data_IF_180606091486
#
_entry.id   IF_180606091486
#
_cell.length_a   1.000
_cell.length_b   1.000
_cell.length_c   1.000
_cell.angle_alpha   90.00
_cell.angle_beta   90.00
_cell.angle_gamma   90.00
#
_symmetry.space_group_name_H-M   'P 1'
#
loop_
_entity.id
_entity.type
_entity.pdbx_description
1 polymer ?
#
# COMPACT_ATOMS: atom_id res chain seq x y z
N UNK A 1 -52.04 -18.15 -31.23
CA UNK A 1 -51.16 -18.03 -30.13
C UNK A 1 -49.64 -18.36 -30.54
N UNK A 2 -48.70 -17.71 -31.29
CA UNK A 2 -46.93 -17.87 -31.21
C UNK A 2 -46.43 -17.68 -30.00
N UNK A 3 -46.11 -18.90 -29.40
CA UNK A 3 -45.31 -18.39 -28.47
C UNK A 3 -44.04 -18.20 -28.65
N UNK A 4 -43.12 -17.18 -28.74
CA UNK A 4 -41.67 -16.64 -28.41
C UNK A 4 -40.77 -17.79 -27.37
N UNK A 5 -40.16 -18.37 -27.50
CA UNK A 5 -39.43 -19.05 -26.29
C UNK A 5 -38.14 -18.16 -26.42
N UNK A 6 -37.80 -17.62 -24.94
CA UNK A 6 -36.80 -16.41 -24.49
C UNK A 6 -35.48 -17.43 -24.69
N UNK A 7 -34.44 -17.56 -25.39
CA UNK A 7 -33.33 -18.30 -25.22
C UNK A 7 -32.50 -18.07 -23.28
N UNK A 8 -32.64 -18.55 -22.87
CA UNK A 8 -31.89 -19.07 -21.30
C UNK A 8 -30.28 -18.77 -21.89
N UNK A 9 -29.93 -17.64 -21.64
CA UNK A 9 -28.60 -17.39 -22.04
C UNK A 9 -27.91 -17.87 -20.77
N UNK A 10 -27.52 -19.20 -20.45
CA UNK A 10 -26.56 -19.72 -19.61
C UNK A 10 -24.79 -19.10 -19.48
N UNK A 11 -25.01 -17.78 -18.68
CA UNK A 11 -23.28 -17.22 -18.42
C UNK A 11 -22.86 -18.46 -17.12
N UNK A 12 -22.47 -19.08 -18.14
CA UNK A 12 -21.40 -20.34 -17.04
C UNK A 12 -20.30 -19.34 -17.04
N UNK A 13 -20.38 -18.55 -15.84
CA UNK A 13 -18.85 -17.46 -15.39
C UNK A 13 -18.10 -19.24 -15.01
N UNK A 14 -16.71 -18.73 -15.78
CA UNK A 14 -15.89 -19.44 -15.70
C UNK A 14 -15.18 -19.27 -14.53
N UNK A 15 -15.80 -19.79 -13.38
CA UNK A 15 -15.14 -19.69 -12.08
C UNK A 15 -14.23 -20.82 -11.91
N UNK A 16 -13.31 -20.89 -12.76
CA UNK A 16 -12.23 -22.34 -12.70
C UNK A 16 -10.84 -22.03 -12.41
N UNK A 17 -10.14 -20.92 -12.28
CA UNK A 17 -8.73 -20.74 -12.63
C UNK A 17 -8.06 -20.30 -11.47
N UNK A 18 -8.79 -19.88 -10.15
CA UNK A 18 -8.14 -19.73 -8.79
C UNK A 18 -7.81 -21.15 -8.10
N UNK A 19 -8.85 -22.27 -7.75
CA UNK A 19 -8.78 -23.20 -7.43
C UNK A 19 -7.36 -24.24 -7.08
N UNK A 20 -6.70 -24.80 -8.97
CA UNK A 20 -5.44 -25.16 -8.70
C UNK A 20 -3.81 -24.76 -8.24
N UNK A 21 -3.99 -23.50 -8.88
CA UNK A 21 -2.81 -22.82 -7.87
C UNK A 21 -2.96 -22.57 -6.20
N UNK A 22 -3.78 -22.76 -5.39
CA UNK A 22 -4.19 -23.35 -4.08
C UNK A 22 -3.55 -24.52 -3.93
N UNK A 23 -3.89 -25.50 -4.04
CA UNK A 23 -4.09 -27.02 -3.61
C UNK A 23 -2.24 -27.25 -4.16
N UNK A 24 -2.07 -26.29 -5.16
CA UNK A 24 -0.31 -27.17 -5.36
C UNK A 24 0.60 -26.35 -4.41
N UNK A 25 0.36 -25.02 -4.01
CA UNK A 25 1.36 -24.62 -2.93
C UNK A 25 1.61 -24.91 -1.96
N UNK A 26 0.72 -25.49 -1.23
CA UNK A 26 0.38 -26.37 0.42
C UNK A 26 1.73 -27.02 1.02
N UNK A 27 2.42 -27.68 -0.46
CA UNK A 27 3.24 -28.98 -0.13
C UNK A 27 4.77 -27.79 -0.36
N UNK A 28 4.70 -26.98 -0.74
CA UNK A 28 5.70 -26.54 -0.91
C UNK A 28 6.58 -24.88 -0.24
N UNK A 29 5.71 -25.00 1.21
CA UNK A 29 6.48 -23.48 2.34
C UNK A 29 8.05 -23.42 2.05
N UNK A 30 8.72 -24.72 1.79
CA UNK A 30 10.35 -24.80 2.04
C UNK A 30 11.32 -24.26 1.32
N UNK A 31 10.29 -23.87 -0.02
CA UNK A 31 11.12 -23.63 -1.19
C UNK A 31 10.38 -21.85 -1.21
N UNK A 32 10.33 -20.82 -0.75
CA UNK A 32 10.16 -19.24 -0.98
C UNK A 32 9.83 -19.11 -2.81
N UNK A 33 8.57 -18.90 -2.66
CA UNK A 33 8.49 -18.36 -4.14
C UNK A 33 8.82 -17.96 -5.35
N UNK A 34 9.13 -17.86 -6.04
CA UNK A 34 10.10 -16.74 -6.52
C UNK A 34 9.18 -15.63 -6.84
N UNK A 35 9.42 -14.61 -6.72
CA UNK A 35 8.52 -12.81 -6.65
C UNK A 35 7.68 -12.76 -8.09
N UNK A 36 7.88 -13.21 -9.12
CA UNK A 36 7.20 -13.31 -10.42
C UNK A 36 6.25 -14.18 -10.17
N UNK A 37 6.17 -15.10 -9.38
CA UNK A 37 5.07 -16.11 -8.69
C UNK A 37 4.43 -15.54 -7.51
N UNK A 38 5.04 -14.62 -6.95
CA UNK A 38 4.02 -14.47 -5.76
C UNK A 38 3.11 -13.13 -6.57
N UNK A 39 3.90 -12.25 -7.25
CA UNK A 39 3.10 -11.37 -8.07
C UNK A 39 1.53 -12.06 -8.65
N UNK A 40 2.02 -12.74 -9.42
CA UNK A 40 0.73 -13.86 -10.41
C UNK A 40 -0.41 -13.91 -9.26
N UNK A 41 0.00 -14.45 -7.85
CA UNK A 41 -1.10 -14.60 -7.11
C UNK A 41 -1.95 -13.78 -6.28
N UNK A 42 -0.88 -12.69 -6.37
CA UNK A 42 -2.02 -11.36 -5.60
C UNK A 42 -2.48 -10.61 -7.14
N UNK A 43 -2.02 -10.86 -7.95
CA UNK A 43 -2.95 -10.04 -9.28
C UNK A 43 -4.19 -11.18 -9.31
N UNK A 44 -3.85 -12.20 -9.21
CA UNK A 44 -5.22 -13.29 -9.30
C UNK A 44 -6.30 -12.96 -8.13
N UNK A 45 -5.39 -12.78 -6.99
CA UNK A 45 -6.41 -13.08 -5.88
C UNK A 45 -7.39 -11.39 -5.85
N UNK A 46 -7.06 -10.25 -7.16
CA UNK A 46 -7.55 -9.18 -7.20
C UNK A 46 -8.46 -8.65 -6.04
N UNK A 47 -8.27 -8.29 -4.86
CA UNK A 47 -9.15 -7.40 -4.31
C UNK A 47 -8.66 -6.48 -3.90
N UNK A 48 -7.14 -6.03 -4.59
CA UNK A 48 -6.32 -4.91 -3.65
C UNK A 48 -7.02 -3.42 -4.51
N UNK A 49 -8.31 -2.38 -3.62
CA UNK A 49 -7.87 -1.75 -4.02
C UNK A 49 -7.22 -0.91 -4.63
N UNK A 50 -6.81 -0.33 -5.67
CA UNK A 50 -6.47 -0.10 -6.57
C UNK A 50 -5.68 1.81 -5.86
N UNK A 51 -5.86 2.15 -4.92
CA UNK A 51 -4.92 3.45 -4.28
C UNK A 51 -5.15 3.14 -2.88
N UNK A 52 -4.43 2.17 -1.83
CA UNK A 52 -5.21 1.70 -0.61
C UNK A 52 -4.21 0.57 0.43
N UNK A 53 -2.62 0.52 -0.51
CA UNK A 53 -2.48 -0.37 0.20
C UNK A 53 -1.49 0.41 1.13
N UNK A 54 -1.54 -0.70 2.52
CA UNK A 54 -0.59 -0.64 3.82
C UNK A 54 0.29 -1.21 4.18
N UNK A 55 1.26 -0.59 4.83
CA UNK A 55 2.09 -1.32 5.46
C UNK A 55 3.02 -1.10 6.99
N UNK A 56 3.21 -1.47 7.24
CA UNK A 56 4.09 -1.49 8.97
C UNK A 56 5.31 -1.87 9.22
N UNK A 57 5.87 -1.20 10.15
CA UNK A 57 7.51 -0.98 10.47
C UNK A 57 7.48 -0.58 12.01
N UNK A 58 8.55 -1.12 12.61
CA UNK A 58 8.93 -0.09 13.45
C UNK A 58 7.58 -0.86 14.93
N UNK A 59 7.14 -2.27 14.91
CA UNK A 59 5.91 -2.56 16.00
C UNK A 59 4.65 -2.10 15.17
N UNK A 60 4.90 -1.00 14.72
CA UNK A 60 3.37 -1.10 14.11
C UNK A 60 2.04 -0.83 14.30
N UNK A 61 1.23 -1.07 14.54
CA UNK A 61 -0.54 -0.86 15.26
C UNK A 61 -0.66 -1.88 16.02
N UNK A 62 -0.40 -1.36 17.13
CA UNK A 62 -1.45 -1.97 18.63
C UNK A 62 -2.29 -1.35 19.05
N UNK A 63 -2.74 0.18 18.86
CA UNK A 63 -3.88 0.77 18.86
C UNK A 63 -5.30 0.44 18.40
N UNK A 64 -6.11 0.61 19.00
CA UNK A 64 -7.13 0.12 18.80
C UNK A 64 -7.81 1.42 17.68
N UNK A 65 -7.22 2.44 17.68
CA UNK A 65 -7.45 3.87 16.52
C UNK A 65 -6.78 2.75 15.05
N UNK A 66 -6.00 2.64 15.21
CA UNK A 66 -5.12 2.19 13.91
C UNK A 66 -6.16 1.31 13.16
N UNK A 67 -6.99 -0.35 14.20
CA UNK A 67 -7.45 -0.91 13.57
C UNK A 67 -8.69 -0.02 12.84
N UNK A 68 -9.23 0.42 13.59
CA UNK A 68 -10.19 1.26 12.93
C UNK A 68 -10.13 2.43 11.74
N UNK A 69 -8.88 2.90 11.64
CA UNK A 69 -8.08 3.48 10.80
C UNK A 69 -8.18 2.50 9.45
N UNK A 70 -7.24 1.35 9.33
CA UNK A 70 -7.19 0.85 8.30
C UNK A 70 -9.39 0.57 7.59
N UNK A 71 -9.92 -0.20 8.41
CA UNK A 71 -11.00 -0.21 7.85
C UNK A 71 -12.04 1.25 7.53
N UNK A 72 -11.74 2.44 8.05
CA UNK A 72 -12.80 3.61 7.78
C UNK A 72 -12.01 4.00 6.57
N UNK A 73 -10.53 3.77 5.75
CA UNK A 73 -9.81 4.12 4.76
C UNK A 73 -9.92 3.13 3.70
N UNK A 74 -10.49 2.02 3.63
CA UNK A 74 -10.35 0.89 3.16
C UNK A 74 -9.15 0.27 2.84
N UNK A 75 -8.12 0.14 3.60
CA UNK A 75 -6.70 0.01 3.42
C UNK A 75 -6.39 -1.24 3.38
N UNK A 76 -5.72 -2.02 2.60
CA UNK A 76 -5.75 -3.17 2.35
C UNK A 76 -3.96 -3.76 2.35
N UNK A 77 -3.89 -4.78 3.88
CA UNK A 77 -2.55 -5.10 4.25
C UNK A 77 -2.13 -6.59 3.65
N UNK A 78 -0.85 -7.10 3.28
CA UNK A 78 -0.51 -8.11 2.56
C UNK A 78 -1.28 -9.23 3.15
N UNK A 79 -1.96 -9.21 4.59
CA UNK A 79 -2.13 -10.51 5.28
C UNK A 79 -3.56 -10.38 4.48
N UNK A 80 -4.05 -9.72 3.88
CA UNK A 80 -5.59 -9.35 3.79
C UNK A 80 -5.53 -9.98 2.10
N UNK A 81 -4.56 -10.58 1.50
CA UNK A 81 -4.25 -10.80 0.52
C UNK A 81 -3.32 -12.00 0.19
N UNK A 82 -2.77 -12.54 1.70
CA UNK A 82 -1.91 -13.59 1.34
C UNK A 82 -2.73 -15.00 1.32
N UNK A 83 -2.20 -15.59 0.70
CA UNK A 83 -2.53 -17.23 -0.11
C UNK A 83 -2.22 -18.50 1.22
N UNK A 84 -0.75 -18.18 1.59
CA UNK A 84 0.23 -19.11 2.01
C UNK A 84 0.40 -19.13 3.41
N UNK A 85 -0.02 -18.51 4.35
CA UNK A 85 0.19 -18.38 5.63
C UNK A 85 1.35 -18.09 6.13
N UNK A 86 2.16 -17.20 5.89
CA UNK A 86 2.95 -16.09 5.41
C UNK A 86 3.16 -15.67 7.34
N UNK A 87 2.10 -15.63 8.09
CA UNK A 87 1.42 -15.45 9.59
C UNK A 87 2.02 -16.57 10.29
N UNK A 88 2.53 -17.43 9.63
CA UNK A 88 3.05 -18.64 10.61
C UNK A 88 4.60 -19.20 10.39
N UNK A 89 5.44 -19.05 11.29
CA UNK A 89 6.46 -19.38 11.13
C UNK A 89 6.92 -21.16 10.88
N UNK A 90 6.08 -21.40 11.70
CA UNK A 90 5.68 -22.94 11.74
C UNK A 90 5.86 -23.84 10.81
N UNK A 91 5.43 -23.28 9.65
CA UNK A 91 5.51 -23.52 8.12
C UNK A 91 6.64 -24.24 7.46
N UNK A 92 7.67 -23.41 8.01
CA UNK A 92 8.72 -23.21 7.14
C UNK A 92 9.75 -23.87 8.29
N UNK A 93 10.86 -24.33 6.92
CA UNK A 93 11.99 -25.37 7.56
C UNK A 93 13.13 -24.46 8.41
N UNK A 94 13.17 -23.00 8.54
CA UNK A 94 13.87 -22.34 9.03
C UNK A 94 13.94 -20.78 8.90
N UNK A 95 14.13 -19.64 9.97
CA UNK A 95 13.94 -18.55 10.04
C UNK A 95 14.61 -17.99 9.06
N UNK A 96 15.58 -18.57 8.46
CA UNK A 96 15.94 -17.79 7.02
C UNK A 96 15.17 -17.81 6.06
N UNK A 97 14.67 -19.10 5.90
CA UNK A 97 13.96 -19.65 4.55
C UNK A 97 12.60 -18.75 4.70
N UNK A 98 11.96 -18.55 6.25
CA UNK A 98 10.68 -17.44 6.42
C UNK A 98 10.74 -16.30 6.18
N UNK A 99 12.22 -15.50 6.81
CA UNK A 99 12.52 -14.13 6.41
C UNK A 99 12.66 -14.01 5.20
N UNK A 100 13.53 -15.09 3.93
CA UNK A 100 13.08 -14.53 2.67
C UNK A 100 11.84 -14.78 2.28
N UNK A 101 10.91 -15.67 2.49
CA UNK A 101 9.53 -15.46 2.08
C UNK A 101 8.99 -14.31 2.80
N UNK A 102 9.15 -13.85 4.20
CA UNK A 102 8.46 -12.39 3.94
C UNK A 102 8.84 -11.46 3.38
N UNK A 103 9.80 -11.37 3.19
CA UNK A 103 10.89 -10.28 2.31
C UNK A 103 10.43 -10.31 0.71
N UNK A 104 10.24 -11.47 -0.01
CA UNK A 104 9.87 -11.84 -1.18
C UNK A 104 7.86 -11.36 -1.70
N UNK A 105 7.10 -11.61 -0.56
CA UNK A 105 6.07 -11.68 -0.40
C UNK A 105 6.07 -9.96 -0.35
N UNK A 106 6.26 -9.41 0.58
CA UNK A 106 6.08 -8.04 0.88
C UNK A 106 6.76 -6.77 -0.14
N UNK A 107 8.06 -7.65 -0.92
CA UNK A 107 8.47 -6.63 -2.44
C UNK A 107 6.91 -6.74 -3.24
N UNK A 108 6.62 -8.21 -3.49
CA UNK A 108 6.21 -8.43 -4.00
C UNK A 108 4.31 -7.67 -4.12
N UNK A 109 3.98 -7.11 -3.06
CA UNK A 109 3.02 -6.44 -2.39
C UNK A 109 3.32 -5.13 -3.14
N UNK A 110 4.47 -5.00 -2.95
CA UNK A 110 4.98 -3.56 -2.75
C UNK A 110 5.35 -2.98 -5.00
N UNK A 111 5.30 -3.73 -5.09
CA UNK A 111 5.13 -3.64 -6.45
C UNK A 111 4.09 -4.24 -7.40
N UNK A 112 2.97 -4.31 -7.14
CA UNK A 112 1.28 -4.53 -7.44
C UNK A 112 0.80 -3.63 -6.74
N UNK A 113 1.11 -2.35 -5.64
CA UNK A 113 0.45 -1.51 -5.11
C UNK A 113 0.42 -0.39 -6.11
N UNK A 114 -0.74 0.43 -6.25
CA UNK A 114 -0.79 1.44 -7.26
C UNK A 114 -1.75 2.62 -5.96
N UNK A 115 -1.68 3.71 -6.52
CA UNK A 115 -2.43 5.53 -6.33
C UNK A 115 -1.34 5.61 -4.74
N UNK A 116 -1.63 5.67 -3.65
CA UNK A 116 -1.14 6.03 -2.75
C UNK A 116 -0.62 4.81 -1.66
N UNK A 117 0.00 4.80 -1.52
CA UNK A 117 1.16 3.77 -0.54
C UNK A 117 1.11 4.35 0.56
N UNK A 118 0.52 3.62 2.08
CA UNK A 118 0.50 4.16 3.36
C UNK A 118 1.58 3.07 4.08
N UNK A 119 2.07 3.71 4.83
CA UNK A 119 3.17 3.11 5.74
C UNK A 119 2.73 3.88 7.02
N UNK A 120 2.88 2.69 8.29
CA UNK A 120 2.68 3.14 9.61
C UNK A 120 3.30 2.56 10.02
N UNK A 121 4.25 4.19 10.85
CA UNK A 121 5.18 3.60 12.08
C UNK A 121 5.00 4.24 13.55
N UNK A 122 5.53 3.47 14.10
CA UNK A 122 5.10 3.30 16.08
C UNK A 122 4.72 4.83 15.97
N UNK A 123 5.61 5.98 15.62
CA UNK A 123 4.99 7.35 16.19
C UNK A 123 4.84 8.36 14.78
N UNK A 124 5.27 9.69 14.93
CA UNK A 124 5.11 11.10 13.53
C UNK A 124 6.74 10.64 13.29
N UNK A 125 7.78 9.89 14.06
CA UNK A 125 9.11 10.55 13.77
C UNK A 125 9.57 10.15 12.07
N UNK A 126 10.75 10.38 11.99
CA UNK A 126 11.24 9.45 10.50
C UNK A 126 11.54 8.53 10.48
N UNK A 127 11.36 7.39 10.27
CA UNK A 127 10.93 5.82 9.97
C UNK A 127 12.73 5.71 9.47
N UNK A 128 13.14 5.26 10.73
CA UNK A 128 14.74 5.12 10.78
C UNK A 128 15.27 3.60 9.52
N UNK A 129 15.80 4.34 8.76
CA UNK A 129 16.63 3.26 7.48
C UNK A 129 17.49 1.98 8.25
N UNK A 130 18.12 2.66 9.45
CA UNK A 130 19.36 1.79 9.71
C UNK A 130 18.82 0.11 10.72
N UNK A 131 17.11 0.32 10.88
CA UNK A 131 16.41 -0.59 11.61
C UNK A 131 16.62 -2.23 11.13
N UNK A 132 16.86 -2.40 9.86
CA UNK A 132 16.71 -3.56 9.07
C UNK A 132 15.82 -4.31 8.86
N UNK A 133 14.28 -3.38 8.78
CA UNK A 133 12.75 -3.86 8.99
C UNK A 133 12.53 -4.45 7.28
N UNK A 134 12.21 -5.41 7.04
CA UNK A 134 11.43 -5.94 5.83
C UNK A 134 11.09 -4.21 4.92
N UNK A 135 10.37 -3.02 5.55
CA UNK A 135 10.03 -1.80 4.79
C UNK A 135 11.52 -1.30 4.47
N UNK A 136 12.52 -0.95 5.31
CA UNK A 136 13.73 -0.46 4.67
C UNK A 136 14.66 -1.46 3.60
N UNK A 137 14.55 -2.71 4.18
CA UNK A 137 15.12 -3.49 2.94
C UNK A 137 14.72 -3.99 1.63
N UNK A 138 13.47 -3.81 1.47
CA UNK A 138 12.63 -4.32 0.17
C UNK A 138 11.27 -3.54 -0.19
N UNK A 139 10.85 -3.18 0.63
CA UNK A 139 9.03 -2.57 0.75
C UNK A 139 9.28 -1.19 -0.26
N UNK A 140 10.14 -0.36 0.99
CA UNK A 140 9.88 0.88 0.57
C UNK A 140 10.96 0.95 -1.17
N UNK A 141 11.81 0.23 -1.28
CA UNK A 141 12.56 0.82 -2.37
C UNK A 141 11.89 0.17 -3.54
N UNK A 142 11.03 -1.04 -3.52
CA UNK A 142 9.88 -0.88 -4.59
C UNK A 142 8.75 -0.55 -4.69
N UNK A 143 8.35 0.12 -3.77
CA UNK A 143 7.30 0.98 -3.97
C UNK A 143 7.76 2.83 -4.97
N UNK A 144 9.17 2.73 -4.72
CA UNK A 144 9.86 3.84 -5.28
C UNK A 144 10.03 3.78 -7.15
N UNK A 145 10.44 2.17 -6.99
CA UNK A 145 10.88 1.43 -8.84
C UNK A 145 9.31 1.71 -9.15
N UNK A 146 8.18 1.27 -8.80
CA UNK A 146 6.73 1.15 -9.57
C UNK A 146 5.81 2.57 -10.06
N UNK A 147 5.92 2.13 -10.94
CA UNK A 147 5.33 3.60 -11.97
C UNK A 147 3.83 3.60 -11.41
N UNK A 148 3.85 2.71 -11.12
CA UNK A 148 1.61 2.91 -10.60
C UNK A 148 1.50 3.76 -8.99
N UNK A 149 2.60 4.23 -8.30
CA UNK A 149 2.60 4.33 -6.84
C UNK A 149 2.83 6.23 -7.39
N UNK A 150 1.85 6.76 -6.64
CA UNK A 150 2.02 8.74 -7.07
C UNK A 150 2.57 8.92 -5.65
N UNK A 151 2.20 8.23 -4.35
CA UNK A 151 2.85 8.72 -2.95
C UNK A 151 2.68 7.85 -2.06
N UNK A 152 3.99 8.09 -1.66
CA UNK A 152 4.07 7.17 0.23
C UNK A 152 3.58 8.11 1.30
N UNK A 153 2.71 7.93 1.91
CA UNK A 153 2.51 8.79 3.16
C UNK A 153 2.86 7.71 4.55
N UNK A 154 3.58 8.70 5.31
CA UNK A 154 3.39 8.19 6.69
C UNK A 154 2.59 8.26 7.53
N UNK A 155 2.19 7.50 8.62
CA UNK A 155 0.68 7.50 9.40
C UNK A 155 1.48 7.64 10.96
N UNK A 156 1.32 8.75 11.64
CA UNK A 156 1.81 8.14 13.27
C UNK A 156 0.54 7.39 13.83
N UNK A 157 1.27 6.28 14.38
CA UNK A 157 0.82 5.19 14.94
C UNK A 157 0.54 5.91 16.26
N UNK A 158 0.57 6.58 16.58
CA UNK A 158 0.11 7.36 18.06
C UNK A 158 -0.99 8.75 17.71
N UNK A 159 -0.86 9.09 16.94
CA UNK A 159 -1.85 9.63 16.26
C UNK A 159 -2.44 9.45 14.82
N UNK A 160 -3.24 8.69 14.43
CA UNK A 160 -4.03 8.64 12.90
C UNK A 160 -4.55 9.47 12.04
N UNK A 161 -4.39 11.02 12.64
CA UNK A 161 -4.64 12.08 12.31
C UNK A 161 -3.82 12.70 11.95
N UNK A 162 -2.73 12.65 12.09
CA UNK A 162 -0.76 12.89 11.60
C UNK A 162 -0.47 12.02 10.68
N UNK A 163 -0.20 12.63 9.46
CA UNK A 163 0.19 11.99 8.36
C UNK A 163 1.76 13.28 7.82
N UNK A 164 2.32 12.53 7.07
CA UNK A 164 4.03 13.05 6.43
C UNK A 164 3.79 12.49 5.11
N UNK A 165 4.22 13.13 3.98
CA UNK A 165 4.55 12.59 2.91
C UNK A 165 5.88 11.95 2.75
N UNK A 166 6.39 11.11 2.48
CA UNK A 166 7.57 10.35 2.94
C UNK A 166 8.40 10.29 1.04
N UNK A 167 7.46 10.21 0.18
CA UNK A 167 7.90 9.64 -1.13
C UNK A 167 7.07 10.70 -2.18
N UNK A 168 7.05 10.91 -3.19
CA UNK A 168 8.25 11.69 -4.43
C UNK A 168 9.49 12.59 -3.05
N UNK A 169 8.79 13.38 -2.19
CA UNK A 169 9.21 14.33 -2.01
C UNK A 169 9.21 13.52 -0.45
N UNK A 170 10.39 13.35 0.30
CA UNK A 170 10.48 13.67 1.95
C UNK A 170 10.02 14.88 2.81
N UNK A 171 9.10 15.39 2.97
CA UNK A 171 8.67 16.83 3.27
C UNK A 171 9.59 17.31 4.50
N UNK A 172 9.57 16.24 5.57
CA UNK A 172 10.44 16.61 6.84
C UNK A 172 12.42 17.36 6.56
N UNK A 173 12.46 16.57 5.46
CA UNK A 173 14.19 17.00 5.24
C UNK A 173 14.16 18.52 4.16
N UNK A 174 12.76 19.22 3.82
CA UNK A 174 12.93 20.27 2.48
C UNK A 174 13.40 21.40 3.62
N UNK A 175 13.96 22.14 3.39
CA UNK A 175 14.28 23.34 4.06
C UNK A 175 13.82 25.00 3.11
N UNK A 176 13.76 25.74 4.22
CA UNK A 176 12.97 27.06 3.62
C UNK A 176 11.93 27.06 3.96
N UNK A 177 11.12 27.73 3.61
CA UNK A 177 10.32 28.99 4.17
C UNK A 177 8.69 27.52 3.19
N UNK A 178 8.28 26.55 3.60
CA UNK A 178 7.58 25.23 3.01
C UNK A 178 5.82 25.35 3.40
N UNK A 179 5.38 25.29 2.89
CA UNK A 179 3.77 25.04 3.06
C UNK A 179 2.58 24.23 2.08
N UNK A 180 1.59 23.44 2.24
CA UNK A 180 0.75 22.87 2.01
C UNK A 180 0.12 23.84 1.35
N UNK A 181 -0.53 24.12 0.20
CA UNK A 181 -1.80 25.05 -0.72
C UNK A 181 -2.85 23.68 -1.29
N UNK A 182 -4.11 24.26 -0.95
CA UNK A 182 -5.38 23.54 -1.36
C UNK A 182 -5.38 23.03 -0.01
N UNK A 183 -7.07 22.66 0.27
CA UNK A 183 -7.82 22.28 0.74
C UNK A 183 -8.58 21.22 0.84
N UNK A 184 -8.51 19.53 1.79
CA UNK A 184 -9.54 18.24 1.47
C UNK A 184 -10.50 19.09 2.22
N UNK A 185 -12.39 19.12 1.42
CA UNK A 185 -12.17 18.11 0.52
C UNK A 185 -11.42 18.85 -1.35
N UNK A 186 -12.06 20.07 -1.23
CA UNK A 186 -11.73 20.61 -2.50
C UNK A 186 -9.71 20.94 -2.98
N UNK A 187 -9.64 20.21 -3.84
CA UNK A 187 -8.32 20.59 -4.54
C UNK A 187 -8.43 21.10 -5.58
N UNK A 188 -7.17 20.70 -6.69
CA UNK A 188 -6.30 21.61 -8.04
C UNK A 188 -5.91 23.04 -7.32
N UNK A 189 -5.07 22.81 -6.19
CA UNK A 189 -4.42 23.61 -6.23
C UNK A 189 -3.12 24.44 -7.56
N UNK A 190 -2.38 25.35 -6.81
CA UNK A 190 -1.23 25.88 -7.16
C UNK A 190 -0.15 27.04 -6.63
N UNK A 191 0.92 27.01 -6.94
CA UNK A 191 1.78 27.48 -5.69
C UNK A 191 1.54 28.89 -6.27
N UNK A 192 1.55 29.85 -4.95
CA UNK A 192 1.50 31.37 -5.01
C UNK A 192 3.08 31.50 -5.84
N UNK A 193 3.22 32.96 -6.48
CA UNK A 193 4.08 33.38 -6.84
C UNK A 193 5.25 33.35 -6.42
N UNK A 194 6.63 33.33 -6.66
CA UNK A 194 7.67 33.30 -6.01
C UNK A 194 8.18 32.08 -5.31
N UNK A 195 7.02 31.07 -5.14
CA UNK A 195 7.19 29.75 -4.74
C UNK A 195 7.55 29.19 -5.68
N UNK A 196 8.09 27.53 -5.40
CA UNK A 196 7.93 26.50 -6.80
C UNK A 196 7.38 25.22 -5.77
N UNK A 197 6.47 24.46 -6.72
CA UNK A 197 6.32 23.01 -6.63
C UNK A 197 7.32 21.94 -5.97
N UNK A 198 7.01 21.54 -5.15
CA UNK A 198 8.34 20.24 -4.51
C UNK A 198 7.17 19.22 -4.28
N UNK A 199 6.02 19.14 -4.16
CA UNK A 199 5.27 17.90 -3.67
C UNK A 199 3.91 18.33 -4.36
N UNK A 200 3.01 17.17 -4.49
CA UNK A 200 1.35 17.11 -4.54
C UNK A 200 1.23 16.08 -3.92
N UNK A 201 -0.31 15.99 -3.67
CA UNK A 201 -1.09 14.89 -2.38
C UNK A 201 -2.50 15.01 -2.45
N UNK A 202 -2.77 14.00 -2.47
CA UNK A 202 -4.15 13.72 -2.65
C UNK A 202 -4.89 13.77 -1.01
N UNK A 203 -4.48 13.98 -0.42
CA UNK A 203 -4.87 13.73 1.56
C UNK A 203 -4.40 15.13 1.92
N UNK A 204 -5.65 15.79 3.04
CA UNK A 204 -5.19 16.22 3.69
C UNK A 204 -4.68 16.05 4.55
N UNK A 205 -4.29 17.53 5.84
CA UNK A 205 -3.23 16.91 6.96
C UNK A 205 -4.11 15.79 7.76
N UNK A 206 -5.75 15.95 7.87
CA UNK A 206 -6.33 15.43 8.58
C UNK A 206 -6.95 14.19 7.86
N UNK A 207 -6.35 13.93 6.69
CA UNK A 207 -6.76 12.31 5.82
C UNK A 207 -7.72 12.26 4.93
N UNK A 208 -8.38 13.82 5.01
CA UNK A 208 -9.32 14.16 3.86
C UNK A 208 -9.16 13.88 2.10
N UNK A 209 -9.70 13.40 1.76
CA UNK A 209 -9.52 13.78 0.31
C UNK A 209 -9.52 14.56 -0.58
N UNK A 210 -9.00 15.08 -1.38
CA UNK A 210 -8.99 16.01 -2.63
C UNK A 210 -10.52 14.97 -3.87
N UNK A 211 -11.59 15.99 -3.88
CA UNK A 211 -12.36 15.82 -4.62
C UNK A 211 -12.35 16.04 -5.79
N UNK A 212 -11.13 17.10 -6.66
CA UNK A 212 -10.88 16.90 -7.50
C UNK A 212 -9.03 17.38 -7.20
N UNK A 213 -8.38 17.05 -8.87
CA UNK A 213 -6.79 17.45 -8.53
C UNK A 213 -6.18 16.91 -7.04
N UNK A 214 -4.83 18.20 -6.64
CA UNK A 214 -4.00 17.57 -5.65
C UNK A 214 -3.93 18.90 -4.66
N UNK A 215 -3.04 18.99 -3.67
CA UNK A 215 -2.89 19.80 -3.10
C UNK A 215 -1.40 20.19 -3.33
N UNK A 216 -0.81 21.40 -3.50
CA UNK A 216 0.74 21.31 -3.80
C UNK A 216 1.43 21.71 -2.44
N UNK A 217 2.32 20.84 -2.19
CA UNK A 217 3.75 21.65 -1.24
C UNK A 217 4.87 23.13 -2.11
N UNK A 218 4.88 24.08 -1.41
CA UNK A 218 5.33 24.83 -2.05
C UNK A 218 6.58 25.46 -1.30
N UNK A 219 7.58 25.64 -1.87
CA UNK A 219 8.83 26.26 -1.04
C UNK A 219 9.63 27.96 -1.59
N UNK A 220 10.01 28.43 -0.66
CA UNK A 220 10.80 29.56 -1.34
C UNK A 220 12.19 28.87 -1.11
N UNK A 221 12.60 29.55 -2.37
CA UNK A 221 14.28 29.12 -2.50
C UNK A 221 15.13 29.76 -1.09
#
# INVERSE_FOLDING_TARGET
MKFSTIPTIFITAQLAVAAPLLEQRADKYDDAPSPESFREAILAAKTIGADQTIFYTGGGCAARSCISYKKDHGLIKIQDVEVLGISDPSNYKDSDTYDDAVANWSKAFAQVSSGVAWVMFRDGNKIDESRGSVWNKVEFDALKDNDDVEEVIQIDGTNVASIQQIWPVEIRNEKGTCSWHGSAPACDAECPDGTKKRAESRYGPDTNVCTSGKKVYCCTD
#
